data_IF_167446673758
#
_entry.id   IF_167446673758
#
_cell.length_a   1.000
_cell.length_b   1.000
_cell.length_c   1.000
_cell.angle_alpha   90.00
_cell.angle_beta   90.00
_cell.angle_gamma   90.00
#
_symmetry.space_group_name_H-M   'P 1'
#
loop_
_entity.id
_entity.type
_entity.pdbx_description
1 polymer ?
#
# COMPACT_ATOMS: atom_id res chain seq x y z
N UNK A 1 16.28 -46.10 -15.85
CA UNK A 1 15.19 -45.18 -14.91
C UNK A 1 16.45 -44.17 -14.05
N UNK A 2 16.08 -43.21 -14.26
CA UNK A 2 17.05 -41.98 -13.54
C UNK A 2 17.06 -42.60 -11.96
N UNK A 3 17.95 -42.24 -11.20
CA UNK A 3 18.18 -42.46 -9.96
C UNK A 3 19.02 -41.27 -9.01
N UNK A 4 19.43 -40.15 -9.50
CA UNK A 4 19.76 -38.96 -9.15
C UNK A 4 19.77 -38.00 -9.98
N UNK A 5 18.96 -36.48 -10.09
CA UNK A 5 19.03 -35.53 -11.25
C UNK A 5 20.42 -34.69 -10.88
N UNK A 6 20.86 -34.28 -12.20
CA UNK A 6 22.33 -33.58 -12.58
C UNK A 6 21.99 -32.14 -12.09
N UNK A 7 23.04 -31.70 -10.95
CA UNK A 7 23.25 -30.04 -10.95
C UNK A 7 22.57 -29.31 -11.83
N UNK A 8 23.07 -29.94 -13.20
CA UNK A 8 23.14 -29.09 -14.26
C UNK A 8 21.53 -28.40 -14.70
N UNK A 9 20.73 -29.36 -13.92
CA UNK A 9 19.44 -29.46 -14.22
C UNK A 9 18.83 -28.01 -13.19
N UNK A 10 19.41 -27.16 -12.66
CA UNK A 10 19.03 -26.66 -12.06
C UNK A 10 19.46 -24.71 -12.28
N UNK A 11 20.31 -25.20 -13.86
CA UNK A 11 20.58 -23.98 -14.30
C UNK A 11 19.91 -23.95 -15.16
N UNK A 12 18.46 -24.58 -15.68
CA UNK A 12 18.03 -24.54 -17.06
C UNK A 12 16.44 -23.24 -16.17
N UNK A 13 16.72 -22.53 -15.83
CA UNK A 13 15.87 -21.35 -14.87
C UNK A 13 14.38 -21.57 -15.63
N UNK A 14 14.47 -21.24 -17.28
CA UNK A 14 13.32 -20.48 -18.04
C UNK A 14 12.48 -21.97 -17.99
N UNK A 15 12.50 -23.54 -17.50
CA UNK A 15 12.45 -24.25 -17.57
C UNK A 15 10.57 -24.13 -16.85
N UNK A 16 9.65 -24.33 -17.64
CA UNK A 16 7.88 -24.35 -17.36
C UNK A 16 7.20 -25.56 -16.93
N UNK A 17 7.87 -26.67 -17.43
CA UNK A 17 7.08 -27.93 -17.15
C UNK A 17 8.50 -29.09 -17.00
N UNK A 18 8.45 -29.99 -15.61
CA UNK A 18 9.06 -31.16 -15.94
C UNK A 18 8.67 -32.36 -15.42
N UNK A 19 8.77 -33.59 -16.31
CA UNK A 19 8.79 -34.71 -16.60
C UNK A 19 9.39 -35.52 -16.26
N UNK A 20 9.50 -36.44 -15.02
CA UNK A 20 10.38 -37.11 -14.45
C UNK A 20 9.78 -38.34 -13.20
N UNK A 21 8.46 -38.63 -14.16
CA UNK A 21 7.85 -39.68 -13.60
C UNK A 21 8.34 -41.15 -14.29
N UNK A 22 7.63 -42.03 -13.27
CA UNK A 22 8.77 -43.95 -13.58
C UNK A 22 9.63 -43.65 -13.79
N UNK A 23 10.04 -43.49 -12.89
CA UNK A 23 11.72 -43.62 -12.16
C UNK A 23 12.09 -44.18 -11.20
N UNK A 24 13.58 -43.61 -10.70
CA UNK A 24 13.82 -44.97 -9.70
C UNK A 24 14.50 -43.53 -8.13
N UNK A 25 13.60 -42.10 -8.53
CA UNK A 25 14.05 -41.44 -7.51
C UNK A 25 13.86 -41.26 -6.37
N UNK A 26 14.43 -41.32 -5.59
CA UNK A 26 14.28 -41.57 -3.82
C UNK A 26 14.32 -40.16 -3.41
N UNK A 27 14.57 -39.35 -3.96
CA UNK A 27 14.53 -37.92 -3.19
C UNK A 27 14.97 -36.56 -4.52
N UNK A 28 14.19 -35.89 -4.21
CA UNK A 28 14.63 -34.09 -4.92
C UNK A 28 15.69 -33.28 -3.76
N UNK A 29 16.51 -33.02 -4.44
CA UNK A 29 17.04 -31.79 -3.80
C UNK A 29 16.55 -30.42 -3.71
N UNK A 30 17.41 -29.23 -2.47
CA UNK A 30 16.43 -28.21 -2.22
C UNK A 30 16.86 -27.47 -3.50
N UNK A 31 17.80 -27.57 -4.26
CA UNK A 31 17.70 -26.75 -5.78
C UNK A 31 16.82 -26.98 -6.45
N UNK A 32 15.93 -27.64 -6.06
CA UNK A 32 14.76 -27.41 -7.38
C UNK A 32 13.92 -26.12 -7.02
N UNK A 33 14.18 -25.38 -6.21
CA UNK A 33 13.68 -24.00 -5.88
C UNK A 33 14.50 -23.33 -6.91
N UNK A 34 15.58 -23.23 -7.73
CA UNK A 34 16.22 -22.58 -8.33
C UNK A 34 15.36 -22.19 -10.12
N UNK A 35 14.28 -23.28 -10.16
CA UNK A 35 13.52 -23.13 -11.37
C UNK A 35 12.26 -22.32 -11.17
N UNK A 36 12.43 -20.98 -10.70
CA UNK A 36 11.10 -19.71 -10.29
C UNK A 36 10.25 -20.18 -11.41
N UNK A 37 10.18 -20.45 -12.64
CA UNK A 37 9.64 -20.45 -13.65
C UNK A 37 8.39 -21.66 -14.02
N UNK A 38 8.51 -22.93 -12.72
CA UNK A 38 8.20 -24.03 -13.19
C UNK A 38 6.67 -24.56 -13.29
N UNK A 39 5.45 -24.25 -13.87
CA UNK A 39 4.39 -24.22 -13.64
C UNK A 39 3.99 -25.69 -13.42
N UNK A 40 4.70 -26.72 -13.92
CA UNK A 40 3.79 -28.13 -14.31
C UNK A 40 5.12 -28.99 -13.74
N UNK A 41 4.69 -30.43 -12.62
CA UNK A 41 6.26 -30.88 -12.27
C UNK A 41 5.54 -32.30 -11.93
N UNK A 42 5.83 -33.20 -12.45
CA UNK A 42 5.41 -34.43 -12.59
C UNK A 42 6.10 -35.14 -12.14
N UNK A 43 6.74 -35.93 -11.26
CA UNK A 43 7.36 -36.64 -9.57
C UNK A 43 6.94 -38.36 -10.07
N UNK A 44 5.37 -38.48 -10.32
CA UNK A 44 4.58 -39.53 -9.58
C UNK A 44 5.39 -40.84 -10.28
N UNK A 45 5.17 -42.07 -9.61
CA UNK A 45 5.61 -43.60 -9.96
C UNK A 45 7.32 -43.08 -9.62
N UNK A 46 7.80 -42.96 -8.81
CA UNK A 46 8.70 -42.67 -8.05
C UNK A 46 9.44 -43.75 -6.56
N UNK A 47 10.27 -43.13 -5.84
CA UNK A 47 10.58 -44.11 -4.58
C UNK A 47 10.65 -42.91 -3.74
N UNK A 48 10.01 -41.79 -3.61
CA UNK A 48 10.62 -40.57 -2.69
C UNK A 48 9.88 -40.82 -1.49
N UNK A 49 10.16 -40.75 -0.56
CA UNK A 49 10.30 -40.51 0.90
C UNK A 49 9.63 -39.53 1.81
N UNK A 50 10.36 -38.92 1.29
CA UNK A 50 10.51 -36.85 1.71
C UNK A 50 10.44 -36.07 0.18
N UNK A 51 9.89 -34.52 1.04
CA UNK A 51 10.16 -33.82 -0.10
C UNK A 51 10.95 -32.62 0.67
N UNK A 52 11.90 -31.97 -0.28
CA UNK A 52 12.44 -30.84 0.52
C UNK A 52 11.67 -29.81 0.59
N UNK A 53 11.46 -29.15 2.07
CA UNK A 53 10.98 -27.55 2.20
C UNK A 53 10.69 -26.59 0.96
N UNK A 54 11.88 -26.43 0.66
CA UNK A 54 12.33 -25.11 -0.69
C UNK A 54 11.30 -25.87 -1.13
N UNK A 55 10.86 -26.91 -1.62
CA UNK A 55 9.52 -27.22 -2.65
C UNK A 55 8.43 -25.91 -2.63
N UNK A 56 8.10 -25.73 -1.10
CA UNK A 56 6.92 -24.42 -0.79
C UNK A 56 7.19 -23.11 -1.60
N UNK A 57 8.74 -23.04 -1.94
CA UNK A 57 9.26 -21.62 -2.18
C UNK A 57 8.75 -21.45 -3.96
N UNK A 58 8.31 -22.50 -4.34
CA UNK A 58 8.02 -22.61 -5.97
C UNK A 58 6.43 -22.39 -6.48
N UNK A 59 6.16 -20.50 -5.67
CA UNK A 59 4.81 -20.19 -5.98
C UNK A 59 4.49 -20.29 -7.21
N UNK A 60 4.97 -20.51 -8.59
CA UNK A 60 4.59 -20.39 -9.97
C UNK A 60 3.89 -21.93 -10.03
N UNK A 61 3.98 -22.32 -9.53
CA UNK A 61 3.18 -24.03 -9.47
C UNK A 61 1.85 -24.25 -9.44
N UNK A 62 1.38 -24.80 -10.72
CA UNK A 62 0.28 -25.10 -10.58
C UNK A 62 -0.22 -26.21 -10.76
N UNK A 63 0.19 -27.22 -11.16
CA UNK A 63 0.55 -28.78 -11.12
C UNK A 63 1.83 -29.43 -10.47
N UNK A 64 1.54 -30.21 -9.28
CA UNK A 64 2.35 -30.87 -8.67
C UNK A 64 1.71 -32.22 -8.57
N UNK A 65 2.30 -33.15 -9.35
CA UNK A 65 1.74 -35.32 -9.77
C UNK A 65 2.67 -35.78 -8.90
N UNK A 66 2.48 -36.41 -7.67
CA UNK A 66 3.35 -37.17 -6.54
C UNK A 66 2.98 -38.41 -6.48
N UNK A 67 1.55 -39.06 -7.46
CA UNK A 67 1.35 -39.96 -7.32
C UNK A 67 2.04 -41.51 -7.07
N UNK A 68 1.85 -42.63 -6.57
CA UNK A 68 2.74 -43.63 -6.48
C UNK A 68 3.90 -43.77 -6.35
N UNK A 69 4.46 -42.84 -4.83
CA UNK A 69 5.85 -42.59 -4.17
C UNK A 69 5.74 -43.26 -2.84
N UNK A 70 6.44 -43.03 -1.89
CA UNK A 70 6.54 -43.61 -0.42
C UNK A 70 6.47 -42.91 0.25
N UNK A 71 5.47 -41.15 0.32
CA UNK A 71 5.78 -40.02 1.04
C UNK A 71 4.75 -40.46 2.57
N UNK A 72 5.34 -40.34 3.24
CA UNK A 72 4.54 -40.56 4.69
C UNK A 72 4.11 -39.39 5.49
N UNK A 73 5.38 -38.18 4.90
CA UNK A 73 5.16 -36.76 5.98
C UNK A 73 5.37 -35.81 4.64
N UNK A 74 4.23 -34.72 4.40
CA UNK A 74 4.55 -33.30 3.76
C UNK A 74 5.21 -32.30 4.07
N UNK A 75 6.18 -31.55 3.86
CA UNK A 75 6.50 -30.32 4.49
C UNK A 75 4.94 -29.47 4.34
N UNK A 76 5.53 -28.85 5.68
CA UNK A 76 4.00 -27.27 5.59
C UNK A 76 4.22 -26.07 4.97
N UNK A 77 5.41 -26.37 4.39
CA UNK A 77 5.76 -25.64 3.36
C UNK A 77 5.38 -25.79 1.93
N UNK A 78 4.83 -26.19 1.91
CA UNK A 78 3.62 -26.54 0.48
C UNK A 78 2.45 -25.81 0.53
N UNK A 79 2.44 -25.60 1.26
CA UNK A 79 1.27 -24.66 1.66
C UNK A 79 1.41 -22.90 0.72
N UNK A 80 2.63 -22.91 1.23
CA UNK A 80 3.01 -21.70 0.31
C UNK A 80 2.35 -21.65 -1.02
N UNK A 81 2.62 -22.80 -1.40
CA UNK A 81 1.91 -22.54 -3.21
C UNK A 81 0.42 -22.47 -3.48
N UNK A 82 -0.35 -21.46 -3.16
CA UNK A 82 -1.71 -20.86 -3.26
C UNK A 82 -1.50 -20.91 -4.38
N UNK A 83 -1.16 -20.94 -5.33
CA UNK A 83 -1.80 -21.32 -6.66
C UNK A 83 -1.52 -22.21 -7.37
N UNK A 84 -1.68 -23.18 -6.83
CA UNK A 84 -1.68 -24.82 -6.86
C UNK A 84 -2.71 -25.16 -7.27
N UNK A 85 -3.02 -25.52 -8.53
CA UNK A 85 -4.73 -25.95 -9.02
C UNK A 85 -4.92 -27.63 -8.91
N UNK A 86 -3.89 -28.63 -9.11
CA UNK A 86 -3.72 -29.79 -9.15
C UNK A 86 -2.66 -30.47 -8.39
N UNK A 87 -2.65 -31.67 -7.12
CA UNK A 87 -1.90 -31.88 -6.58
C UNK A 87 -2.07 -33.58 -6.20
N UNK A 88 -1.45 -34.37 -6.94
CA UNK A 88 -1.61 -35.58 -6.98
C UNK A 88 -0.97 -36.55 -6.02
N UNK A 89 -1.37 -37.03 -4.91
CA UNK A 89 -0.98 -37.64 -3.87
C UNK A 89 -1.33 -39.01 -3.85
N UNK A 90 -2.40 -39.50 -4.65
CA UNK A 90 -2.79 -41.17 -4.77
C UNK A 90 -1.99 -41.99 -4.65
N UNK A 91 -1.92 -42.96 -3.83
CA UNK A 91 -0.62 -44.33 -3.75
C UNK A 91 0.50 -43.98 -2.96
N UNK A 92 0.27 -42.94 -1.74
CA UNK A 92 1.56 -42.85 -0.64
C UNK A 92 1.24 -42.95 0.03
N UNK A 93 1.75 -43.86 1.39
CA UNK A 93 1.44 -44.16 2.59
C UNK A 93 1.47 -42.91 3.50
N UNK A 94 0.56 -41.65 3.45
CA UNK A 94 0.63 -40.81 4.43
C UNK A 94 -0.70 -40.72 5.12
N UNK A 95 -0.12 -40.20 6.31
CA UNK A 95 -1.51 -40.40 7.72
C UNK A 95 -2.99 -40.21 7.38
N UNK A 96 -4.18 -40.99 7.85
CA UNK A 96 -4.93 -40.63 7.92
C UNK A 96 -5.53 -39.84 7.69
N UNK A 97 -5.36 -38.67 8.71
CA UNK A 97 -5.77 -37.27 8.19
C UNK A 97 -5.41 -36.63 7.70
N UNK A 98 -3.85 -36.68 6.72
CA UNK A 98 -3.82 -35.67 5.98
C UNK A 98 -4.74 -36.19 4.03
N UNK A 99 -4.99 -37.65 4.44
CA UNK A 99 -5.53 -38.24 3.49
C UNK A 99 -7.27 -38.03 3.36
N UNK A 100 -7.70 -37.93 4.36
CA UNK A 100 -9.49 -37.03 4.53
C UNK A 100 -9.51 -36.06 4.32
N UNK A 101 -8.65 -35.26 4.47
CA UNK A 101 -8.43 -33.71 3.93
C UNK A 101 -8.78 -33.31 2.53
N UNK A 102 -7.69 -34.61 2.21
CA UNK A 102 -7.21 -34.46 0.68
C UNK A 102 -8.55 -34.84 -0.11
N UNK A 103 -9.29 -36.06 0.52
CA UNK A 103 -10.18 -36.59 -0.14
C UNK A 103 -11.79 -35.55 -0.12
N UNK A 104 -11.83 -34.55 0.37
CA UNK A 104 -12.91 -33.77 0.79
C UNK A 104 -13.06 -32.91 -1.05
N UNK A 105 -14.12 -32.30 -1.09
CA UNK A 105 -14.08 -31.55 -2.05
C UNK A 105 -13.15 -30.35 -2.08
N UNK A 106 -13.06 -30.00 -3.03
CA UNK A 106 -11.65 -29.08 -3.29
C UNK A 106 -10.12 -29.11 -1.97
N UNK A 107 -10.00 -30.87 -2.10
CA UNK A 107 -9.48 -31.05 -0.84
C UNK A 107 -8.11 -30.58 -1.31
N UNK A 108 -7.32 -30.36 -2.47
CA UNK A 108 -6.23 -29.68 -2.67
C UNK A 108 -5.95 -28.38 -2.14
N UNK A 109 -6.99 -27.68 -2.11
CA UNK A 109 -7.16 -26.03 -1.74
C UNK A 109 -7.13 -25.88 -0.18
N UNK A 110 -8.01 -27.11 0.46
CA UNK A 110 -8.11 -27.49 2.08
C UNK A 110 -6.52 -27.51 2.63
N UNK A 111 -6.04 -28.55 1.58
CA UNK A 111 -4.59 -29.04 2.25
C UNK A 111 -3.61 -28.27 2.72
N UNK A 112 -3.58 -27.39 1.53
CA UNK A 112 -2.53 -26.71 1.41
C UNK A 112 -2.84 -24.99 2.48
N UNK A 113 -3.82 -24.78 2.66
CA UNK A 113 -4.33 -24.32 3.66
C UNK A 113 -4.66 -24.41 5.30
N UNK A 114 -4.39 -25.67 5.24
CA UNK A 114 -4.07 -26.10 6.46
C UNK A 114 -3.07 -26.08 6.72
N UNK A 115 -2.17 -26.38 5.49
CA UNK A 115 -0.31 -26.77 5.82
C UNK A 115 0.37 -25.52 6.10
N UNK A 116 -0.22 -24.12 5.50
CA UNK A 116 -0.25 -22.65 5.76
C UNK A 116 -0.20 -22.12 6.88
N UNK A 117 -1.59 -22.62 7.53
CA UNK A 117 -2.27 -22.13 8.86
C UNK A 117 -1.54 -22.79 10.04
N UNK A 118 -0.37 -24.22 9.52
CA UNK A 118 0.27 -24.45 10.72
C UNK A 118 1.13 -24.28 10.82
N UNK A 119 1.72 -24.08 9.51
CA UNK A 119 3.60 -23.53 8.87
C UNK A 119 4.00 -22.26 10.06
N UNK A 120 5.27 -22.95 11.12
CA UNK A 120 5.61 -22.15 12.19
C UNK A 120 6.28 -21.17 10.98
N UNK A 121 5.94 -19.71 11.73
CA UNK A 121 6.19 -18.45 11.62
C UNK A 121 7.74 -18.58 12.54
N UNK A 122 8.56 -17.96 11.66
CA UNK A 122 10.35 -17.81 12.43
C UNK A 122 9.89 -16.31 13.55
N UNK A 123 10.34 -16.95 14.59
CA UNK A 123 10.71 -15.41 15.11
C UNK A 123 11.39 -14.26 14.74
N UNK A 124 11.63 -14.25 13.98
CA UNK A 124 12.85 -13.02 13.17
C UNK A 124 11.71 -11.91 13.64
N UNK A 125 12.19 -10.99 14.33
CA UNK A 125 11.90 -9.66 14.52
C UNK A 125 11.76 -8.72 13.05
N UNK A 126 10.44 -7.85 12.65
CA UNK A 126 10.19 -7.17 12.08
C UNK A 126 11.50 -6.25 12.01
N UNK A 127 12.75 -5.81 11.12
CA UNK A 127 13.91 -5.19 11.15
C UNK A 127 13.07 -3.75 11.11
N UNK A 128 13.52 -2.82 12.02
CA UNK A 128 13.08 -1.16 12.17
C UNK A 128 13.15 -0.70 10.54
N UNK A 129 12.62 0.10 10.50
CA UNK A 129 12.54 1.42 9.09
C UNK A 129 13.63 1.95 9.92
N UNK A 130 14.62 2.71 8.54
CA UNK A 130 15.61 3.58 9.38
C UNK A 130 14.51 4.88 9.67
N UNK A 131 15.24 5.64 10.01
CA UNK A 131 14.40 7.03 10.46
C UNK A 131 16.05 8.15 9.23
N UNK A 132 15.58 8.68 8.10
CA UNK A 132 16.30 9.19 6.88
C UNK A 132 15.99 11.12 7.44
N UNK A 133 17.05 11.46 7.95
CA UNK A 133 17.42 12.74 7.91
C UNK A 133 17.61 13.29 6.89
N UNK A 134 16.96 14.33 6.02
CA UNK A 134 16.64 15.24 4.95
C UNK A 134 17.52 16.15 5.21
N UNK A 135 17.30 17.11 7.00
CA UNK A 135 17.85 18.58 6.86
C UNK A 135 17.82 18.49 8.54
N UNK A 136 18.80 19.30 8.48
CA UNK A 136 19.01 19.47 10.51
C UNK A 136 18.16 20.68 10.54
N UNK A 137 18.00 20.53 11.96
CA UNK A 137 16.91 22.07 11.88
C UNK A 137 18.39 23.12 12.37
N UNK A 138 18.03 24.27 12.07
CA UNK A 138 18.15 25.06 12.06
C UNK A 138 18.14 25.99 13.58
N UNK A 139 18.33 26.43 14.62
CA UNK A 139 17.95 26.79 15.83
C UNK A 139 17.41 27.78 15.64
N UNK A 140 18.45 28.39 14.86
CA UNK A 140 18.13 30.21 14.76
C UNK A 140 16.55 30.41 14.07
N UNK A 141 16.29 29.71 13.08
CA UNK A 141 14.96 29.83 12.80
C UNK A 141 13.80 28.92 13.50
N UNK A 142 13.08 30.39 14.29
CA UNK A 142 11.87 30.10 14.76
C UNK A 142 10.76 29.14 13.53
N UNK A 143 10.51 27.57 13.81
CA UNK A 143 9.85 26.78 12.54
C UNK A 143 9.10 26.04 13.18
N UNK A 144 7.92 25.81 12.59
CA UNK A 144 7.28 24.43 13.26
C UNK A 144 7.47 23.53 12.75
N UNK A 145 7.99 22.43 13.36
CA UNK A 145 7.58 21.15 12.95
C UNK A 145 6.78 20.17 13.43
N UNK A 146 5.89 18.95 12.05
CA UNK A 146 5.29 18.22 13.41
C UNK A 146 5.21 16.98 11.77
N UNK A 147 4.87 16.31 12.74
CA UNK A 147 5.10 14.76 11.94
C UNK A 147 3.29 14.10 11.35
N UNK A 148 3.53 13.45 10.18
CA UNK A 148 2.62 13.11 9.03
C UNK A 148 2.56 11.87 9.07
N UNK A 149 1.80 10.85 9.08
CA UNK A 149 1.19 9.42 8.27
C UNK A 149 0.36 9.67 7.49
N UNK A 150 0.89 8.41 6.61
CA UNK A 150 -0.45 8.25 5.79
C UNK A 150 -0.27 6.74 5.74
N UNK A 151 -1.29 6.01 5.75
CA UNK A 151 -1.53 4.40 6.23
C UNK A 151 -3.02 3.89 5.55
N UNK A 152 -2.75 3.30 4.45
CA UNK A 152 -4.02 2.05 4.23
C UNK A 152 -3.80 1.21 5.11
N UNK A 153 -4.86 1.12 5.66
CA UNK A 153 -4.76 -0.07 7.03
C UNK A 153 -5.40 -1.40 6.76
N UNK A 154 -5.91 -1.61 5.03
CA UNK A 154 -6.38 -3.00 4.84
C UNK A 154 -7.96 -3.13 5.72
N UNK A 155 -8.76 -3.06 4.70
CA UNK A 155 -10.06 -3.14 5.73
C UNK A 155 -10.36 -4.69 6.19
N UNK A 156 -11.26 -5.08 6.90
CA UNK A 156 -11.42 -6.59 7.04
C UNK A 156 -11.82 -7.05 5.74
N UNK A 157 -13.03 -6.49 5.59
CA UNK A 157 -13.84 -7.25 4.05
C UNK A 157 -12.80 -7.82 3.10
N UNK A 158 -11.42 -6.58 2.87
CA UNK A 158 -10.71 -6.81 2.03
C UNK A 158 -9.32 -7.71 2.20
N UNK A 159 -9.70 -8.32 3.25
CA UNK A 159 -8.46 -9.33 3.89
C UNK A 159 -8.92 -10.38 3.68
N UNK A 160 -8.96 -11.01 2.22
CA UNK A 160 -9.50 -12.44 2.32
C UNK A 160 -8.65 -13.61 1.74
N UNK A 161 -8.69 -14.86 1.90
CA UNK A 161 -7.89 -15.60 1.39
C UNK A 161 -7.75 -15.85 -0.22
N UNK A 162 -8.93 -15.16 -1.15
CA UNK A 162 -8.93 -15.30 -2.34
C UNK A 162 -8.08 -14.13 -2.77
N UNK A 163 -7.91 -13.04 -2.06
CA UNK A 163 -7.02 -11.75 -2.70
C UNK A 163 -5.55 -12.37 -2.34
N UNK A 164 -5.30 -12.76 -0.74
CA UNK A 164 -4.20 -12.54 -0.16
C UNK A 164 -4.22 -14.34 0.23
N UNK A 165 -4.01 -15.49 -0.81
CA UNK A 165 -3.71 -16.89 -0.19
C UNK A 165 -2.56 -16.99 -0.34
N UNK A 166 -1.91 -16.43 0.06
CA UNK A 166 -0.13 -16.31 -0.12
C UNK A 166 -0.04 -16.30 1.95
N UNK A 167 -0.87 -15.71 2.39
CA UNK A 167 -0.95 -15.38 4.22
C UNK A 167 -2.07 -16.22 4.66
N UNK A 168 -1.06 -16.70 5.99
CA UNK A 168 -1.96 -17.41 6.58
C UNK A 168 -3.40 -17.05 7.32
N UNK A 169 -4.65 -17.95 7.13
CA UNK A 169 -5.87 -17.40 7.90
C UNK A 169 -6.61 -16.62 8.91
N UNK A 170 -5.39 -17.47 9.82
CA UNK A 170 -5.25 -16.53 11.41
C UNK A 170 -4.79 -15.33 11.18
N UNK A 171 -3.64 -14.96 10.42
CA UNK A 171 -2.76 -13.64 10.13
C UNK A 171 -4.06 -12.60 9.39
N UNK A 172 -4.85 -13.36 8.57
CA UNK A 172 -5.99 -12.07 7.96
C UNK A 172 -6.43 -11.92 8.59
N UNK A 173 -7.06 -12.41 10.13
CA UNK A 173 -7.98 -12.30 10.67
C UNK A 173 -7.80 -10.81 11.77
N UNK A 174 -8.82 -10.18 11.27
CA UNK A 174 -8.94 -8.27 12.02
C UNK A 174 -8.34 -8.06 13.29
N UNK A 175 -8.85 -9.04 13.91
CA UNK A 175 -8.36 -9.51 15.58
C UNK A 175 -7.07 -9.26 16.00
N UNK A 176 -6.22 -9.60 15.08
CA UNK A 176 -4.93 -10.29 14.83
C UNK A 176 -4.59 -9.32 14.06
N UNK A 177 -4.87 -8.32 12.66
CA UNK A 177 -3.90 -7.50 12.13
C UNK A 177 -4.43 -6.24 13.25
N UNK A 178 -5.22 -5.93 13.49
CA UNK A 178 -5.84 -4.57 14.59
C UNK A 178 -4.27 -4.30 15.64
N UNK A 179 -3.91 -5.52 16.16
CA UNK A 179 -2.65 -5.30 17.04
C UNK A 179 -1.42 -4.30 16.65
N UNK A 180 -0.98 -5.31 15.01
CA UNK A 180 -0.09 -4.61 14.72
C UNK A 180 -0.61 -3.10 14.04
N UNK A 181 -1.27 -2.80 13.70
CA UNK A 181 -1.94 -1.62 12.87
C UNK A 181 -1.81 -0.45 13.94
N UNK A 182 -2.25 -0.93 15.18
CA UNK A 182 -2.36 -0.34 16.37
C UNK A 182 -0.74 -0.04 17.25
N UNK A 183 -0.14 -0.89 17.20
CA UNK A 183 1.32 -0.98 17.56
C UNK A 183 2.48 0.11 16.83
N UNK A 184 1.88 0.14 15.08
CA UNK A 184 2.54 0.71 14.22
C UNK A 184 2.25 2.29 14.54
N UNK A 185 0.94 2.33 14.37
CA UNK A 185 0.42 4.08 14.80
C UNK A 185 0.79 4.64 15.75
N UNK A 186 1.21 3.93 17.02
CA UNK A 186 1.35 4.28 18.31
C UNK A 186 2.52 4.50 18.77
N UNK A 187 3.37 3.39 17.49
CA UNK A 187 5.35 3.90 17.59
C UNK A 187 5.46 4.93 16.99
N UNK A 188 4.91 5.26 15.75
CA UNK A 188 5.14 6.39 15.01
C UNK A 188 4.70 7.44 15.74
N UNK A 189 3.96 7.51 16.90
CA UNK A 189 3.15 8.83 17.64
C UNK A 189 3.08 9.81 16.64
N UNK A 190 2.74 10.21 15.31
CA UNK A 190 2.58 11.20 14.38
C UNK A 190 1.75 12.42 14.67
N UNK A 191 2.16 13.87 14.94
CA UNK A 191 1.19 14.89 15.25
C UNK A 191 -0.25 14.53 14.14
N UNK A 192 -0.56 14.32 12.67
CA UNK A 192 -1.12 13.96 11.95
C UNK A 192 -1.32 12.51 11.75
N UNK A 193 -2.66 11.70 11.52
CA UNK A 193 -2.41 10.39 11.40
C UNK A 193 -3.60 10.37 10.33
N UNK A 194 -3.59 10.01 8.60
CA UNK A 194 -4.18 9.79 7.46
C UNK A 194 -3.77 8.62 7.71
N UNK A 195 -5.17 7.74 7.95
CA UNK A 195 -6.33 6.76 7.68
C UNK A 195 -6.95 5.97 6.13
N UNK A 196 -6.76 5.20 5.38
CA UNK A 196 -7.35 4.82 4.28
C UNK A 196 -8.09 3.54 4.48
N UNK A 197 -8.92 2.89 4.06
CA UNK A 197 -9.77 1.23 4.37
C UNK A 197 -10.24 1.70 5.90
N UNK A 198 -10.40 2.25 6.53
CA UNK A 198 -10.69 1.90 7.87
C UNK A 198 -12.57 2.18 7.83
N UNK A 199 -13.03 0.99 8.10
CA UNK A 199 -14.59 0.48 8.31
C UNK A 199 -15.16 1.48 9.34
N UNK A 200 -16.18 1.82 9.07
CA UNK A 200 -17.13 2.62 10.29
C UNK A 200 -17.25 2.27 11.87
N UNK A 201 -17.24 0.87 11.50
CA UNK A 201 -17.71 0.12 12.89
C UNK A 201 -16.07 -0.52 13.51
N UNK A 202 -14.97 -0.02 12.88
CA UNK A 202 -13.51 -0.04 13.48
C UNK A 202 -13.13 1.12 13.87
N UNK A 203 -13.30 2.31 13.03
CA UNK A 203 -13.35 3.27 13.75
C UNK A 203 -13.34 3.90 15.18
N UNK A 204 -14.98 3.46 15.14
CA UNK A 204 -16.12 4.05 16.68
C UNK A 204 -15.15 3.09 17.42
N UNK A 205 -15.18 1.62 16.92
CA UNK A 205 -15.03 0.63 18.28
C UNK A 205 -13.13 0.51 19.02
N UNK A 206 -12.42 0.62 17.86
CA UNK A 206 -10.90 0.46 17.95
C UNK A 206 -9.91 2.27 18.34
N UNK A 207 -10.40 3.09 17.26
CA UNK A 207 -9.44 3.97 16.44
C UNK A 207 -9.65 5.32 17.05
N UNK A 208 -10.56 5.65 17.19
CA UNK A 208 -11.47 6.49 17.91
C UNK A 208 -11.15 6.74 19.54
N UNK A 209 -11.57 5.67 20.23
CA UNK A 209 -11.25 5.17 21.84
C UNK A 209 -9.89 5.74 22.14
N UNK A 210 -9.01 4.39 21.09
CA UNK A 210 -7.71 4.41 21.66
C UNK A 210 -6.78 5.52 20.79
N UNK A 211 -7.19 6.32 20.34
CA UNK A 211 -6.40 7.74 19.85
C UNK A 211 -7.10 9.37 20.58
N UNK A 212 -7.87 8.74 21.18
CA UNK A 212 -8.72 9.87 21.89
C UNK A 212 -7.64 10.16 23.44
N UNK A 213 -7.21 8.32 23.91
CA UNK A 213 -6.77 8.40 25.31
C UNK A 213 -5.45 8.74 25.19
N UNK A 214 -4.50 8.74 23.83
CA UNK A 214 -3.77 9.41 23.33
C UNK A 214 -3.78 10.97 22.96
N UNK A 215 -4.68 11.44 23.07
CA UNK A 215 -5.20 13.25 22.77
C UNK A 215 -5.07 13.86 21.50
N UNK A 216 -5.16 12.76 20.77
CA UNK A 216 -5.99 12.57 19.49
C UNK A 216 -7.33 13.07 19.20
N UNK A 217 -7.90 14.50 18.16
CA UNK A 217 -9.32 14.27 17.97
C UNK A 217 -9.11 13.67 16.54
N UNK A 218 -10.44 12.82 16.26
CA UNK A 218 -10.47 12.17 15.26
C UNK A 218 -11.90 12.44 14.42
N UNK A 219 -11.65 12.66 13.54
CA UNK A 219 -12.61 12.71 12.19
C UNK A 219 -12.75 11.27 11.07
N UNK A 220 -13.81 10.87 11.10
CA UNK A 220 -14.14 10.40 10.38
C UNK A 220 -15.56 10.85 9.41
N UNK A 221 -14.86 10.29 7.41
CA UNK A 221 -16.22 11.33 6.97
C UNK A 221 -16.19 10.36 6.19
N UNK A 222 -17.66 9.74 6.33
CA UNK A 222 -18.36 8.95 5.58
C UNK A 222 -19.45 9.95 4.82
N UNK A 223 -18.88 10.44 3.38
CA UNK A 223 -19.76 11.24 2.23
C UNK A 223 -20.40 12.40 3.48
N UNK A 224 -19.97 12.88 3.93
CA UNK A 224 -20.52 14.24 3.51
C UNK A 224 -20.61 15.33 5.24
N UNK A 225 -20.32 16.61 4.92
CA UNK A 225 -20.22 18.09 6.28
C UNK A 225 -19.11 18.08 6.99
N UNK A 226 -18.23 19.33 6.82
CA UNK A 226 -17.59 20.02 8.05
C UNK A 226 -17.61 20.83 8.70
N UNK A 227 -17.49 20.68 9.45
CA UNK A 227 -17.54 22.09 10.54
C UNK A 227 -15.78 22.82 10.54
N UNK A 228 -15.85 24.44 10.37
CA UNK A 228 -14.52 24.79 10.36
C UNK A 228 -13.96 24.81 12.58
N UNK A 229 -13.04 24.62 12.40
CA UNK A 229 -11.99 24.81 13.96
C UNK A 229 -11.68 26.12 14.03
N UNK A 230 -11.56 27.03 15.18
CA UNK A 230 -10.76 28.59 15.39
C UNK A 230 -9.62 28.07 15.92
N UNK A 231 -8.24 29.02 14.93
CA UNK A 231 -7.13 28.69 15.23
C UNK A 231 -6.78 29.78 14.28
N UNK A 232 -5.13 30.69 14.51
CA UNK A 232 -4.55 31.08 14.53
C UNK A 232 -3.70 31.23 12.93
N UNK A 233 -3.16 29.83 12.80
CA UNK A 233 -2.86 29.48 11.49
C UNK A 233 -3.20 28.22 11.07
N UNK A 234 -3.80 28.42 9.93
CA UNK A 234 -4.91 27.32 9.17
C UNK A 234 -3.33 26.10 8.35
N UNK A 235 -3.83 24.81 8.71
CA UNK A 235 -3.25 24.37 7.71
C UNK A 235 -3.92 23.06 6.98
N UNK A 236 -4.19 22.88 6.10
CA UNK A 236 -5.27 22.29 5.20
C UNK A 236 -4.48 20.66 5.18
N UNK A 237 -5.15 19.83 6.10
CA UNK A 237 -5.28 18.51 5.64
C UNK A 237 -6.18 17.20 5.05
N UNK A 238 -5.77 17.28 4.07
CA UNK A 238 -6.40 16.44 2.76
C UNK A 238 -6.30 14.61 3.29
N UNK A 239 -7.69 13.28 2.85
CA UNK A 239 -7.28 12.51 2.72
C UNK A 239 -7.83 12.05 1.60
N UNK A 240 -7.11 11.53 0.80
CA UNK A 240 -8.15 10.84 -0.03
C UNK A 240 -7.48 8.83 -0.42
N UNK A 241 -8.09 8.76 -1.16
CA UNK A 241 -8.55 6.80 -1.81
C UNK A 241 -9.01 6.89 -2.82
N UNK A 242 -8.13 6.60 -4.31
CA UNK A 242 -8.41 6.49 -4.81
C UNK A 242 -9.02 5.43 -6.12
N UNK A 243 -9.85 5.13 -6.76
CA UNK A 243 -10.20 4.05 -7.81
C UNK A 243 -9.03 2.93 -7.83
N UNK A 244 -9.22 2.07 -7.26
CA UNK A 244 -8.43 0.77 -7.26
C UNK A 244 -7.98 0.12 -8.48
N UNK A 245 -9.05 0.28 -9.62
CA UNK A 245 -8.84 -0.96 -10.64
C UNK A 245 -7.42 -0.26 -11.47
N UNK A 246 -6.48 -0.62 -11.93
CA UNK A 246 -5.25 -0.03 -12.46
C UNK A 246 -5.62 0.40 -14.56
N UNK A 247 -7.10 -0.28 -14.66
CA UNK A 247 -7.06 0.23 -16.01
C UNK A 247 -8.33 1.46 -15.97
N UNK A 248 -8.39 1.92 -14.82
CA UNK A 248 -9.26 3.18 -15.07
C UNK A 248 -8.13 4.42 -14.34
N UNK A 249 -7.24 4.26 -15.61
CA UNK A 249 -6.33 5.77 -15.20
C UNK A 249 -7.08 6.87 -15.04
N UNK A 250 -7.75 6.93 -16.31
CA UNK A 250 -8.90 8.06 -16.07
C UNK A 250 -9.67 8.71 -15.53
N UNK A 251 -10.08 8.01 -15.17
CA UNK A 251 -11.49 7.83 -13.55
C UNK A 251 -10.41 8.25 -12.40
N UNK A 252 -9.14 7.67 -12.02
CA UNK A 252 -8.42 8.21 -10.99
C UNK A 252 -7.79 9.69 -11.23
N UNK A 253 -7.66 10.14 -12.69
CA UNK A 253 -7.01 11.26 -12.79
C UNK A 253 -8.13 12.54 -12.51
N UNK A 254 -9.32 12.18 -13.19
CA UNK A 254 -10.86 12.97 -12.92
C UNK A 254 -10.75 13.14 -11.08
N UNK A 255 -10.89 11.64 -10.74
CA UNK A 255 -11.41 11.74 -9.34
C UNK A 255 -10.05 13.03 -8.95
N UNK A 256 -9.19 13.19 -9.22
CA UNK A 256 -8.10 13.77 -8.34
C UNK A 256 -7.92 15.47 -8.98
N UNK A 257 -9.21 15.52 -9.84
CA UNK A 257 -9.17 16.78 -10.56
C UNK A 257 -10.16 17.65 -9.84
N UNK A 258 -11.29 16.23 -9.37
CA UNK A 258 -12.72 16.75 -8.48
C UNK A 258 -12.24 16.94 -7.43
N UNK A 259 -11.13 16.01 -6.49
CA UNK A 259 -10.51 16.57 -5.01
C UNK A 259 -10.15 17.68 -5.20
N UNK A 260 -9.46 17.95 -6.01
CA UNK A 260 -8.35 19.35 -5.93
C UNK A 260 -9.31 20.59 -6.21
N UNK A 261 -10.36 20.52 -7.03
CA UNK A 261 -11.21 21.59 -6.75
C UNK A 261 -12.14 21.90 -6.17
N UNK A 262 -12.53 20.92 -5.33
CA UNK A 262 -13.30 20.71 -3.76
C UNK A 262 -11.92 21.40 -2.78
N UNK A 263 -10.96 20.92 -2.55
CA UNK A 263 -9.97 21.45 -1.69
C UNK A 263 -10.01 23.11 -1.95
N UNK A 264 -9.89 23.21 -3.13
CA UNK A 264 -10.19 24.89 -3.90
C UNK A 264 -11.39 25.25 -3.15
N UNK A 265 -12.52 24.83 -3.48
CA UNK A 265 -13.45 25.39 -2.52
C UNK A 265 -13.71 25.82 -1.10
N UNK A 266 -12.97 24.36 -0.40
CA UNK A 266 -13.03 25.00 1.43
C UNK A 266 -11.96 25.67 1.29
N UNK A 267 -10.80 25.94 0.87
CA UNK A 267 -9.65 26.74 1.10
C UNK A 267 -10.32 28.12 0.99
N UNK A 268 -10.96 28.50 -0.43
CA UNK A 268 -11.65 29.74 -0.57
C UNK A 268 -12.37 29.98 0.63
N UNK A 269 -13.31 29.08 1.12
CA UNK A 269 -14.16 29.62 2.23
C UNK A 269 -13.86 29.28 3.62
N UNK A 270 -12.54 28.87 4.20
CA UNK A 270 -11.95 28.83 5.16
C UNK A 270 -11.29 30.29 5.37
N UNK A 271 -10.71 31.05 4.06
CA UNK A 271 -10.60 32.07 3.95
C UNK A 271 -11.01 33.46 4.48
N UNK A 272 -12.28 33.55 3.51
CA UNK A 272 -13.56 33.93 3.28
C UNK A 272 -14.30 34.11 4.98
N UNK A 273 -13.95 32.67 5.93
CA UNK A 273 -14.23 32.84 7.39
C UNK A 273 -13.17 33.84 8.19
N UNK A 274 -12.25 33.90 7.76
CA UNK A 274 -11.16 34.19 8.92
C UNK A 274 -11.26 36.10 9.00
N UNK A 275 -12.40 36.73 7.53
CA UNK A 275 -12.69 38.08 8.17
C UNK A 275 -11.57 39.10 7.51
N UNK A 276 -10.58 38.11 7.01
CA UNK A 276 -9.75 39.12 6.47
C UNK A 276 -10.32 39.75 5.14
N UNK A 277 -10.35 41.46 5.10
CA UNK A 277 -10.48 42.13 4.30
C UNK A 277 -9.67 42.64 2.99
N UNK A 278 -8.87 41.78 2.25
CA UNK A 278 -8.24 41.76 1.35
C UNK A 278 -9.17 41.25 0.21
N UNK A 279 -9.47 41.98 -0.56
CA UNK A 279 -9.76 41.56 -1.91
C UNK A 279 -8.92 40.96 -2.95
N UNK A 280 -8.08 40.04 -2.38
CA UNK A 280 -7.09 39.51 -3.12
C UNK A 280 -6.90 37.93 -2.20
N UNK A 281 -7.70 36.87 -1.70
CA UNK A 281 -7.07 35.99 -0.79
C UNK A 281 -6.78 34.33 -1.74
N UNK A 282 -5.77 34.37 -2.42
CA UNK A 282 -5.61 32.90 -2.83
C UNK A 282 -5.47 31.78 -2.47
N UNK A 283 -6.59 31.26 -2.51
CA UNK A 283 -6.62 29.54 -1.80
C UNK A 283 -5.39 28.75 -1.29
N UNK A 284 -4.66 29.27 -2.40
CA UNK A 284 -2.77 28.60 -2.22
C UNK A 284 -1.90 29.42 -1.40
N UNK A 285 -2.72 30.07 -0.31
CA UNK A 285 -1.74 30.69 0.70
C UNK A 285 -1.92 29.75 2.22
N UNK A 286 -3.07 28.87 1.54
CA UNK A 286 -3.18 28.45 2.97
C UNK A 286 -2.29 26.69 2.74
N UNK A 287 -1.20 26.70 3.56
CA UNK A 287 -0.74 25.24 3.53
C UNK A 287 -1.51 23.79 3.49
N UNK A 288 -0.89 23.20 2.86
CA UNK A 288 -1.94 21.90 2.47
C UNK A 288 -0.80 20.90 2.49
N UNK A 289 -1.62 19.71 3.15
CA UNK A 289 -0.87 18.10 3.48
C UNK A 289 -1.91 17.40 3.06
N UNK A 290 -1.63 16.66 1.75
CA UNK A 290 -2.65 15.63 1.52
C UNK A 290 -2.13 14.20 1.79
N UNK A 291 -2.76 13.24 2.13
CA UNK A 291 -2.23 12.11 2.20
C UNK A 291 -2.98 11.75 1.29
N UNK A 292 -2.47 10.14 0.64
CA UNK A 292 -3.04 10.04 0.02
C UNK A 292 -3.10 8.13 -0.45
N UNK A 293 -3.84 7.14 -0.53
CA UNK A 293 -3.48 5.87 -1.84
C UNK A 293 -4.35 6.83 -2.82
N UNK A 294 -3.52 6.94 -3.93
CA UNK A 294 -4.10 6.75 -5.27
C UNK A 294 -4.01 6.29 -6.31
N UNK A 295 -3.86 4.71 -5.80
CA UNK A 295 -3.44 3.86 -6.90
C UNK A 295 -2.98 4.03 -7.91
N UNK A 296 -2.13 4.71 -8.02
CA UNK A 296 -1.58 5.61 -9.21
C UNK A 296 0.33 5.47 -9.36
N UNK A 297 0.89 5.09 -9.83
CA UNK A 297 2.46 4.88 -9.88
C UNK A 297 3.03 6.22 -10.27
N UNK A 298 4.32 6.81 -9.78
CA UNK A 298 4.94 7.57 -10.12
C UNK A 298 4.76 8.39 -11.44
N UNK A 299 4.56 7.76 -12.55
CA UNK A 299 4.99 7.93 -13.72
C UNK A 299 3.63 8.19 -14.35
N UNK A 300 2.27 7.84 -13.41
CA UNK A 300 1.04 8.55 -13.64
C UNK A 300 0.73 9.95 -14.17
N UNK A 301 -0.48 10.33 -14.87
CA UNK A 301 -1.36 11.47 -14.99
C UNK A 301 -1.71 11.96 -13.83
N UNK A 302 -1.89 11.15 -12.58
CA UNK A 302 -2.61 11.53 -11.20
C UNK A 302 -0.97 12.45 -10.57
N UNK A 303 -0.11 11.45 -10.55
CA UNK A 303 1.09 12.30 -9.98
C UNK A 303 1.82 13.46 -10.31
N UNK A 304 1.53 13.27 -11.96
CA UNK A 304 2.28 14.53 -12.63
C UNK A 304 1.12 15.43 -13.40
N UNK A 305 -0.17 15.63 -12.78
CA UNK A 305 -1.20 16.66 -12.43
C UNK A 305 -0.86 17.42 -10.92
N UNK A 306 -0.77 16.17 -9.69
CA UNK A 306 -0.60 16.80 -8.56
C UNK A 306 0.50 17.80 -8.54
N UNK A 307 1.99 16.64 -9.00
CA UNK A 307 3.47 17.38 -8.82
C UNK A 307 3.83 18.65 -9.66
N UNK A 308 3.41 18.67 -11.08
CA UNK A 308 3.80 19.40 -11.55
C UNK A 308 2.46 21.27 -11.87
N UNK A 309 1.44 20.80 -11.27
CA UNK A 309 0.65 22.22 -10.80
C UNK A 309 -0.60 21.23 -12.42
N UNK A 310 -0.17 20.63 -13.40
CA UNK A 310 -1.41 20.49 -14.38
C UNK A 310 -0.88 19.13 -15.38
N UNK A 311 -1.36 18.36 -16.03
CA UNK A 311 -1.69 17.73 -17.11
C UNK A 311 -2.10 18.10 -18.43
N UNK A 312 -1.43 17.53 -19.80
CA UNK A 312 -1.62 17.91 -20.82
C UNK A 312 -3.39 17.57 -21.19
N UNK A 313 -4.22 18.22 -21.88
CA UNK A 313 -5.32 17.46 -22.66
C UNK A 313 -5.37 16.43 -23.30
N UNK A 314 -4.49 15.74 -23.62
CA UNK A 314 -4.23 14.64 -24.50
C UNK A 314 -3.54 13.86 -23.61
N UNK A 315 -3.44 13.92 -22.57
CA UNK A 315 -2.53 12.77 -21.89
C UNK A 315 -2.94 11.20 -22.06
N UNK A 316 -2.25 10.37 -22.25
CA UNK A 316 -2.11 9.19 -22.16
C UNK A 316 -3.28 8.11 -21.25
N UNK A 317 -3.35 8.67 -19.97
CA UNK A 317 -4.41 8.35 -18.98
C UNK A 317 -5.80 9.03 -19.45
N UNK A 318 -6.01 9.85 -20.17
CA UNK A 318 -7.32 10.03 -20.57
C UNK A 318 -7.67 8.63 -21.91
N UNK A 319 -7.15 7.77 -21.85
CA UNK A 319 -7.57 7.23 -23.34
C UNK A 319 -8.16 7.07 -24.19
N UNK A 320 -7.98 8.39 -24.89
CA UNK A 320 -8.43 9.06 -25.93
C UNK A 320 -10.08 9.22 -26.15
N UNK A 321 -10.70 9.30 -24.57
CA UNK A 321 -12.24 9.75 -24.06
C UNK A 321 -11.96 11.02 -24.43
N UNK A 322 -13.02 11.86 -25.35
CA UNK A 322 -13.36 13.63 -24.93
C UNK A 322 -13.69 13.91 -24.11
N UNK A 323 -12.83 14.14 -22.83
CA UNK A 323 -13.47 14.75 -21.79
C UNK A 323 -13.36 16.29 -22.11
N UNK A 324 -13.32 16.95 -23.18
CA UNK A 324 -13.07 18.20 -23.26
C UNK A 324 -14.00 19.45 -22.37
N UNK A 325 -15.20 18.82 -22.49
CA UNK A 325 -16.53 19.64 -22.36
C UNK A 325 -16.53 19.56 -20.75
N UNK A 326 -15.73 18.29 -19.91
CA UNK A 326 -16.32 18.36 -18.70
C UNK A 326 -14.60 18.86 -18.09
N UNK A 327 -14.00 18.90 -18.93
CA UNK A 327 -12.44 18.98 -17.93
C UNK A 327 -12.39 20.51 -18.40
N UNK A 328 -13.07 21.66 -19.06
CA UNK A 328 -12.79 22.95 -19.01
C UNK A 328 -13.98 23.26 -17.62
N UNK A 329 -14.18 22.69 -16.72
CA UNK A 329 -14.65 23.18 -15.56
C UNK A 329 -13.62 23.11 -14.05
N UNK A 330 -12.20 22.42 -14.29
CA UNK A 330 -11.48 22.21 -13.66
C UNK A 330 -10.00 23.17 -14.14
N UNK A 331 -10.22 23.39 -15.16
CA UNK A 331 -9.29 24.46 -15.14
C UNK A 331 -9.56 25.70 -14.57
N UNK A 332 -8.34 26.03 -13.52
CA UNK A 332 -8.28 27.24 -13.26
C UNK A 332 -7.69 28.50 -14.40
N UNK A 333 -7.72 28.68 -15.58
CA UNK A 333 -7.25 29.78 -17.11
C UNK A 333 -8.63 30.04 -17.35
N UNK A 334 -8.60 31.63 -16.35
CA UNK A 334 -9.85 32.40 -17.20
C UNK A 334 -9.79 32.35 -19.07
N UNK A 335 -10.75 32.58 -19.52
CA UNK A 335 -11.31 32.14 -20.46
C UNK A 335 -10.68 33.21 -21.62
N UNK A 336 -9.45 33.64 -21.46
CA UNK A 336 -9.11 34.63 -22.19
C UNK A 336 -7.04 33.85 -22.84
N UNK A 337 -7.02 32.55 -22.17
CA UNK A 337 -5.60 32.82 -22.74
C UNK A 337 -5.62 31.44 -24.11
N UNK A 338 -5.14 31.97 -24.96
CA UNK A 338 -5.03 31.11 -26.57
C UNK A 338 -3.78 30.16 -26.51
N UNK A 339 -3.74 29.70 -25.30
CA UNK A 339 -2.33 28.69 -24.97
C UNK A 339 -2.19 27.86 -24.23
N UNK A 340 -1.94 26.59 -24.69
CA UNK A 340 -2.01 25.39 -24.30
C UNK A 340 -3.29 24.24 -23.76
N UNK A 341 -3.28 23.29 -24.46
CA UNK A 341 -4.12 22.33 -24.07
C UNK A 341 -3.88 21.43 -22.74
N UNK A 342 -3.79 22.33 -21.57
CA UNK A 342 -3.43 21.68 -20.11
C UNK A 342 -4.69 22.06 -19.53
N UNK A 343 -4.83 21.50 -18.81
CA UNK A 343 -5.65 21.23 -17.26
C UNK A 343 -4.58 21.54 -16.06
N UNK A 344 -4.73 22.82 -15.27
CA UNK A 344 -4.53 23.15 -14.33
C UNK A 344 -4.96 23.55 -13.00
N UNK A 345 -4.17 23.03 -11.88
CA UNK A 345 -4.66 23.80 -10.73
C UNK A 345 -3.58 24.68 -10.43
N UNK A 346 -4.19 25.60 -9.31
CA UNK A 346 -3.69 26.56 -8.42
C UNK A 346 -2.37 26.30 -6.97
N UNK A 347 -2.87 24.74 -6.77
CA UNK A 347 -1.77 24.38 -5.81
C UNK A 347 -0.38 24.05 -5.93
N UNK A 348 0.80 24.31 -5.11
CA UNK A 348 2.10 24.13 -5.43
C UNK A 348 2.40 23.01 -4.76
N UNK A 349 2.19 21.73 -5.52
CA UNK A 349 2.47 20.53 -4.05
C UNK A 349 3.54 19.70 -4.66
N UNK A 350 4.00 18.94 -3.59
CA UNK A 350 5.43 18.13 -3.80
C UNK A 350 5.30 17.13 -2.68
N UNK A 351 5.80 16.01 -3.47
CA UNK A 351 5.75 14.94 -2.55
C UNK A 351 6.83 14.66 -1.40
N UNK A 352 6.83 14.28 -0.36
CA UNK A 352 7.80 14.12 0.77
C UNK A 352 8.45 13.15 0.28
N UNK A 353 8.03 12.18 -0.41
CA UNK A 353 9.24 10.89 -0.75
C UNK A 353 9.46 11.04 -2.33
N UNK A 354 10.64 11.54 -2.50
CA UNK A 354 11.25 11.76 -3.66
C UNK A 354 11.60 10.54 -4.04
N UNK A 355 11.93 10.54 -5.91
CA UNK A 355 13.12 9.47 -6.29
C UNK A 355 12.91 7.87 -5.83
N UNK A 356 14.04 7.09 -5.45
CA UNK A 356 13.90 6.08 -5.62
C UNK A 356 14.01 5.79 -3.66
N UNK A 357 13.79 6.55 -3.01
CA UNK A 357 13.40 6.47 -1.36
C UNK A 357 12.50 5.34 -0.95
N UNK A 358 11.41 4.85 -1.64
CA UNK A 358 10.57 4.07 -1.23
C UNK A 358 10.40 3.01 -2.82
N UNK A 359 11.02 2.08 -2.70
CA UNK A 359 10.77 0.81 -3.97
C UNK A 359 9.17 0.46 -4.15
N UNK A 360 8.87 0.17 -2.79
CA UNK A 360 7.29 0.16 -2.97
C UNK A 360 6.73 0.31 -1.63
N UNK A 361 5.33 1.11 -1.64
CA UNK A 361 4.31 1.36 -0.46
C UNK A 361 3.68 0.28 -0.45
N UNK A 362 3.10 -0.25 -1.64
CA UNK A 362 2.36 -1.51 -1.85
C UNK A 362 2.91 -2.63 -2.34
N UNK A 363 2.93 -3.74 -1.62
CA UNK A 363 3.74 -4.94 -1.69
C UNK A 363 2.91 -6.49 -1.67
N UNK A 364 1.70 -6.97 -2.85
CA UNK A 364 1.25 -7.92 -2.82
C UNK A 364 1.94 -8.72 -3.51
N UNK A 365 1.50 -10.62 -3.96
CA UNK A 365 1.82 -10.85 -4.78
C UNK A 365 1.90 -10.83 -5.92
N UNK A 366 1.10 -9.94 -6.60
CA UNK A 366 0.80 -9.54 -7.97
C UNK A 366 1.50 -8.54 -7.99
N UNK A 367 1.11 -7.15 -7.30
CA UNK A 367 2.01 -6.08 -7.52
C UNK A 367 2.20 -5.57 -6.27
N UNK A 368 3.95 -4.42 -7.08
CA UNK A 368 4.78 -3.78 -5.96
C UNK A 368 5.15 -2.78 -6.45
N UNK A 369 4.80 -1.94 -6.01
CA UNK A 369 4.54 -0.34 -6.16
C UNK A 369 4.92 0.90 -5.35
N UNK A 370 4.34 1.93 -5.37
CA UNK A 370 4.76 3.23 -4.80
C UNK A 370 3.31 4.00 -5.30
N UNK A 371 1.81 3.58 -4.57
CA UNK A 371 0.79 4.11 -4.86
C UNK A 371 0.26 5.30 -3.75
N UNK A 372 0.75 4.63 -2.51
CA UNK A 372 1.20 5.76 -1.40
C UNK A 372 1.51 7.22 -1.45
N UNK A 373 1.05 8.63 -1.02
CA UNK A 373 2.00 9.62 -1.15
C UNK A 373 1.37 10.38 -0.04
N UNK A 374 2.87 11.32 0.68
CA UNK A 374 2.17 12.48 1.38
C UNK A 374 2.84 13.35 0.00
N UNK A 375 2.12 14.54 0.23
CA UNK A 375 1.74 15.92 -0.73
C UNK A 375 1.69 16.94 0.10
N UNK A 376 2.90 17.65 0.10
CA UNK A 376 2.51 19.19 0.89
C UNK A 376 2.65 20.63 -0.11
N UNK A 377 2.32 21.63 0.26
CA UNK A 377 2.64 22.77 0.18
C UNK A 377 3.71 23.37 -0.38
N UNK A 378 4.76 23.35 -1.47
CA UNK A 378 6.31 23.51 -1.49
C UNK A 378 6.75 24.91 -1.18
N UNK A 379 5.86 25.89 -1.13
CA UNK A 379 5.83 27.35 -1.15
C UNK A 379 5.74 27.53 1.03
N UNK A 380 5.03 26.82 1.60
CA UNK A 380 4.88 26.97 2.70
C UNK A 380 5.86 26.08 3.86
N UNK A 381 6.56 24.96 3.15
CA UNK A 381 6.97 23.67 3.87
C UNK A 381 7.91 23.23 3.41
N UNK A 382 8.69 22.19 3.94
CA UNK A 382 9.99 21.60 3.41
C UNK A 382 10.14 20.53 4.31
N UNK A 383 10.74 19.17 3.96
CA UNK A 383 10.44 18.09 4.70
C UNK A 383 12.23 17.94 5.52
N UNK A 384 12.10 17.66 6.73
CA UNK A 384 13.14 17.27 7.26
C UNK A 384 13.29 15.93 7.62
N UNK A 385 12.81 15.27 7.48
CA UNK A 385 13.10 13.50 7.87
C UNK A 385 11.95 12.54 7.66
N UNK A 386 11.72 11.36 7.14
CA UNK A 386 10.95 10.47 6.69
C UNK A 386 11.45 8.80 7.12
N UNK A 387 10.11 8.27 7.30
CA UNK A 387 10.39 6.72 7.76
C UNK A 387 10.78 6.44 6.32
N UNK A 388 12.46 5.51 6.05
CA UNK A 388 12.75 4.72 4.94
C UNK A 388 11.76 3.38 4.80
N UNK A 389 12.52 2.90 3.82
CA UNK A 389 11.60 1.45 3.60
C UNK A 389 12.59 0.48 4.77
N UNK A 390 10.97 -0.58 4.40
CA UNK A 390 11.83 -2.03 5.25
C UNK A 390 12.53 -2.48 4.24
N UNK A 391 13.55 -3.21 4.42
CA UNK A 391 14.61 -3.84 3.99
C UNK A 391 13.90 -4.79 3.21
N UNK A 392 14.56 -4.80 1.97
CA UNK A 392 14.11 -5.80 0.55
C UNK A 392 14.62 -7.43 1.11
N UNK A 393 16.03 -6.81 1.61
CA UNK A 393 16.94 -8.33 1.88
C UNK A 393 16.47 -9.09 2.76
N UNK A 394 15.41 -8.43 4.01
CA UNK A 394 14.57 -9.69 5.11
C UNK A 394 13.56 -9.48 3.94
N UNK A 395 12.82 -9.37 3.51
CA UNK A 395 12.10 -9.96 2.82
C UNK A 395 11.96 -11.10 1.66
N UNK A 396 13.47 -11.58 1.11
CA UNK A 396 13.75 -11.77 0.04
C UNK A 396 14.13 -13.24 1.28
N UNK A 397 14.89 -13.07 2.18
CA UNK A 397 15.69 -14.10 3.18
C UNK A 397 14.61 -14.44 3.47
N UNK A 398 13.07 -14.31 3.99
CA UNK A 398 12.32 -14.90 4.87
C UNK A 398 10.99 -15.99 3.40
N UNK A 399 11.39 -15.08 2.60
CA UNK A 399 10.52 -15.64 1.48
C UNK A 399 9.23 -15.05 1.52
N UNK A 400 8.94 -13.84 1.79
CA UNK A 400 7.53 -13.11 2.18
C UNK A 400 8.02 -12.86 0.38
N UNK A 401 6.51 -13.79 -0.35
CA UNK A 401 6.03 -13.41 -1.23
C UNK A 401 4.77 -12.26 -1.37
N UNK A 402 4.06 -12.02 -0.37
CA UNK A 402 3.83 -10.72 -0.26
C UNK A 402 3.01 -10.36 0.87
N UNK A 403 2.33 -9.17 1.30
CA UNK A 403 1.91 -8.61 2.30
C UNK A 403 0.39 -8.31 2.26
N UNK A 404 -0.24 -8.80 3.38
CA UNK A 404 -0.42 -9.36 4.79
C UNK A 404 0.61 -10.73 4.84
N UNK A 405 1.31 -10.21 5.70
CA UNK A 405 1.64 -11.19 6.30
C UNK A 405 1.73 -11.45 8.23
N UNK A 406 1.84 -12.61 8.45
CA UNK A 406 2.10 -12.57 10.18
C UNK A 406 2.63 -11.57 11.22
N UNK A 407 4.11 -10.35 10.68
CA UNK A 407 4.80 -9.89 10.48
C UNK A 407 4.49 -8.19 10.19
N UNK A 408 3.34 -7.96 8.99
CA UNK A 408 2.92 -7.11 8.36
C UNK A 408 1.69 -7.35 8.30
N UNK A 409 0.70 -6.12 8.81
CA UNK A 409 -0.66 -6.54 9.33
C UNK A 409 -1.50 -6.00 8.30
N UNK A 410 -1.05 -4.69 6.49
CA UNK A 410 -1.51 -4.82 5.96
C UNK A 410 -0.62 -4.63 4.66
N UNK A 411 -1.45 -4.98 3.65
CA UNK A 411 -0.17 -4.90 2.56
C UNK A 411 0.02 -3.59 1.40
N UNK A 412 -0.22 -2.49 2.75
CA UNK A 412 0.61 -1.61 2.17
C UNK A 412 1.47 -0.77 3.38
N UNK A 413 2.63 -0.18 3.21
CA UNK A 413 3.54 0.53 4.50
C UNK A 413 3.38 1.92 4.54
N UNK A 414 3.04 2.16 6.13
CA UNK A 414 2.82 3.36 6.60
C UNK A 414 4.12 4.18 5.53
N UNK A 415 3.64 5.73 5.41
CA UNK A 415 4.51 6.66 5.04
C UNK A 415 4.48 7.55 6.42
N UNK A 416 6.00 8.10 6.68
CA UNK A 416 6.26 9.10 7.93
C UNK A 416 6.88 9.87 7.77
N UNK A 417 6.57 11.43 7.67
CA UNK A 417 7.21 12.46 7.38
C UNK A 417 7.16 13.78 8.24
N UNK A 418 8.15 14.12 8.51
CA UNK A 418 8.66 15.34 9.36
C UNK A 418 8.44 16.04 8.70
N UNK A 419 7.63 16.78 8.65
CA UNK A 419 7.55 18.27 7.57
C UNK A 419 7.73 19.73 8.69
N UNK A 420 8.78 20.54 8.28
CA UNK A 420 9.06 21.83 8.83
C UNK A 420 8.00 22.89 7.81
N UNK A 421 7.30 23.85 8.86
CA UNK A 421 6.51 24.77 8.39
C UNK A 421 7.48 25.99 8.50
N UNK A 422 7.24 26.81 7.11
CA UNK A 422 7.80 28.25 7.19
C UNK A 422 7.16 29.58 7.60
N UNK A 423 8.00 30.03 8.16
CA UNK A 423 6.73 31.53 8.83
C UNK A 423 5.98 32.11 7.46
N UNK A 424 5.37 32.74 6.92
CA UNK A 424 4.85 33.84 6.03
C UNK A 424 5.98 34.79 5.91
N UNK A 425 6.07 34.60 4.65
CA UNK A 425 7.07 35.85 4.08
C UNK A 425 6.58 37.19 4.35
N UNK A 426 6.56 37.38 5.89
CA UNK A 426 6.17 39.24 6.10
C UNK A 426 7.35 39.95 5.05
N UNK A 427 6.85 40.85 4.79
CA UNK A 427 7.51 42.23 4.05
C UNK A 427 7.96 43.10 5.70
N UNK A 428 9.44 42.75 5.64
CA UNK A 428 10.58 43.17 6.84
C UNK A 428 10.08 44.27 7.63
N UNK A 429 8.96 44.28 8.63
CA UNK A 429 9.10 45.05 9.87
C UNK A 429 8.12 44.31 10.66
N UNK A 430 9.10 44.28 12.36
CA UNK A 430 8.95 43.41 13.42
C UNK A 430 8.83 42.51 14.00
N UNK A 431 9.77 41.68 14.28
CA UNK A 431 10.71 40.70 14.83
C UNK A 431 10.61 41.20 16.54
N UNK A 432 9.59 40.80 16.80
CA UNK A 432 9.77 40.90 18.48
C UNK A 432 8.44 40.10 19.40
N UNK A 433 8.73 38.78 19.34
CA UNK A 433 8.25 37.72 20.47
C UNK A 433 7.13 36.66 20.20
N UNK A 434 6.70 36.13 18.60
CA UNK A 434 5.25 35.67 18.44
C UNK A 434 6.10 34.27 19.11
N UNK A 435 5.29 33.56 20.47
CA UNK A 435 5.30 31.92 21.08
C UNK A 435 4.26 31.76 19.43
N UNK A 436 4.73 30.84 18.61
CA UNK A 436 3.61 30.13 17.83
C UNK A 436 2.99 28.93 18.76
N UNK A 437 1.47 28.57 18.43
CA UNK A 437 1.04 28.04 19.20
C UNK A 437 1.02 26.50 18.30
N UNK A 438 0.69 25.20 18.93
CA UNK A 438 0.62 24.14 18.72
C UNK A 438 -0.27 24.04 16.76
N UNK A 439 0.04 23.74 15.68
CA UNK A 439 -0.86 24.07 14.86
C UNK A 439 -2.37 22.89 15.09
N UNK A 440 -3.51 23.47 14.39
CA UNK A 440 -4.81 23.27 14.55
C UNK A 440 -5.09 22.55 13.04
N UNK A 441 -5.45 20.98 13.23
CA UNK A 441 -5.72 20.34 11.59
C UNK A 441 -6.78 20.46 11.72
N UNK A 442 -7.31 20.40 10.38
CA UNK A 442 -9.01 20.34 9.17
C UNK A 442 -8.75 19.44 8.45
N UNK A 443 -9.30 18.10 8.61
CA UNK A 443 -9.29 16.51 8.19
C UNK A 443 -10.41 16.78 6.82
N UNK A 444 -10.14 16.44 5.50
CA UNK A 444 -10.96 15.70 4.52
C UNK A 444 -10.73 14.50 3.92
N UNK A 445 -12.01 13.95 3.44
CA UNK A 445 -12.01 12.75 2.18
C UNK A 445 -12.82 13.28 1.32
N UNK A 446 -11.98 12.52 0.09
CA UNK A 446 -12.53 12.92 -1.07
C UNK A 446 -13.56 12.05 -1.47
N UNK A 447 -14.37 11.81 -2.45
CA UNK A 447 -15.78 11.34 -3.04
C UNK A 447 -15.04 10.01 -3.87
N UNK A 448 -15.46 9.23 -3.24
CA UNK A 448 -15.80 7.77 -3.92
C UNK A 448 -17.18 7.76 -4.11
N UNK A 449 -17.68 8.21 -5.17
CA UNK A 449 -19.20 7.41 -5.68
C UNK A 449 -18.52 6.10 -6.63
N UNK A 450 -18.77 5.17 -6.28
CA UNK A 450 -19.07 3.87 -7.60
C UNK A 450 -20.28 4.28 -7.50
N UNK A 451 -20.21 4.63 -9.10
CA UNK A 451 -22.13 4.54 -9.59
C UNK A 451 -22.53 3.21 -9.99
N UNK A 452 -22.12 2.17 -9.36
CA UNK A 452 -22.25 0.98 -9.93
C UNK A 452 -22.97 -0.07 -9.04
N UNK A 453 -22.97 0.70 -8.28
CA UNK A 453 -24.08 -0.25 -6.74
C UNK A 453 -25.06 0.21 -7.24
N UNK A 454 -26.21 -0.61 -7.71
CA UNK A 454 -26.87 -0.87 -8.47
C UNK A 454 -27.29 -2.14 -8.54
#
# INVERSE_FOLDING_TARGET
>A
RVRSLSSSLWTVTHLTALHINDNNLSRIPPDIAKLPHLIYLNLSSNKLRSLPAQLGNMVSLRELLLNNNLLRVLPYELGRLFQLQTLGLKGNPLSQDILNLYQESDGTRKLLNYMLDNLAVHPEQLPQRPWITLKERDPMIPTAMFTVMCYNVLCDKYATRQLYGYCPSWALNWEYRKKGIMEEITHCDADIISLQEVETEQYYALFLETLKERGYDGYFCPKSRMKPLQGKQLILVANAHMHWDPEFCDVKLIQTMMFLSELKSIAERALSSMGTGSLTSDPASIPIVLCADLNSLPDSGVVEYLSNGGVAENHKDFRELRYNEALTNFSCQGKNSSSSGSITHSFQLKSAYQGSLMSYTNYTYDFKGVIDYIFFSKTHMSVAGLLGPLETRWLTDNNITGCPHPHIPSDHFSLLALLELHPPVTSSSSLNGLHLPRPQVVGLQPLTSDPFEA
#
